data_IF_852496762736
#
_entry.id   IF_852496762736
#
_cell.length_a   1.000
_cell.length_b   1.000
_cell.length_c   1.000
_cell.angle_alpha   90.00
_cell.angle_beta   90.00
_cell.angle_gamma   90.00
#
_symmetry.space_group_name_H-M   'P 1'
#
loop_
_entity.id
_entity.type
_entity.pdbx_description
1 polymer ?
#
# COMPACT_ATOMS: atom_id res chain seq x y z
N UNK A 1 -4.08 17.33 -7.18
CA UNK A 1 -2.87 18.60 -7.30
C UNK A 1 -1.48 17.92 -7.24
N UNK A 2 -0.31 18.61 -7.94
CA UNK A 2 0.45 18.11 -8.30
C UNK A 2 1.30 19.30 -7.43
N UNK A 3 2.43 18.85 -6.27
CA UNK A 3 2.89 19.40 -5.59
C UNK A 3 4.65 19.74 -5.74
N UNK A 4 5.19 20.90 -6.26
CA UNK A 4 6.41 20.67 -6.12
C UNK A 4 7.02 21.12 -4.88
N UNK A 5 7.80 19.71 -4.50
CA UNK A 5 8.47 19.61 -3.60
C UNK A 5 9.59 20.65 -3.28
N UNK A 6 10.35 20.49 -4.44
CA UNK A 6 11.72 21.51 -4.15
C UNK A 6 11.30 23.09 -3.51
N UNK A 7 10.48 23.32 -4.65
CA UNK A 7 10.04 24.81 -4.39
C UNK A 7 8.59 24.89 -3.95
N UNK A 8 8.08 24.41 -2.81
CA UNK A 8 7.40 24.13 -2.29
C UNK A 8 6.06 24.81 -2.66
N UNK A 9 5.61 24.57 -3.36
CA UNK A 9 4.27 25.51 -3.42
C UNK A 9 3.67 24.12 -4.57
N UNK A 10 2.26 24.14 -5.01
CA UNK A 10 1.23 23.95 -5.72
C UNK A 10 1.77 23.93 -7.42
N UNK A 11 2.29 23.20 -8.16
CA UNK A 11 3.01 23.23 -9.41
C UNK A 11 1.49 23.20 -10.07
N UNK A 12 0.60 22.55 -10.12
CA UNK A 12 -0.62 22.68 -10.89
C UNK A 12 -1.73 21.49 -10.06
N UNK A 13 -3.07 22.55 -10.33
CA UNK A 13 -4.00 21.36 -10.32
C UNK A 13 -4.67 21.20 -11.19
N UNK A 14 -5.63 19.94 -11.16
CA UNK A 14 -5.94 18.70 -12.27
C UNK A 14 -7.63 19.05 -11.95
N UNK A 15 -8.62 19.78 -12.54
CA UNK A 15 -9.62 19.24 -12.38
C UNK A 15 -10.32 18.09 -12.71
N UNK A 16 -10.81 16.91 -12.01
CA UNK A 16 -11.45 16.15 -12.11
C UNK A 16 -13.00 16.52 -11.88
N UNK A 17 -14.04 16.24 -12.91
CA UNK A 17 -15.10 16.38 -13.30
C UNK A 17 -16.16 14.84 -13.13
N UNK A 18 -16.80 14.86 -12.15
CA UNK A 18 -17.70 13.42 -11.68
C UNK A 18 -18.72 13.02 -13.16
N UNK A 19 -19.16 14.21 -14.02
CA UNK A 19 -19.58 13.71 -15.41
C UNK A 19 -19.46 13.86 -16.34
N UNK A 20 -20.27 13.90 -17.70
CA UNK A 20 -19.45 14.43 -19.43
C UNK A 20 -19.03 13.20 -19.67
N UNK A 21 -18.04 13.68 -20.72
CA UNK A 21 -17.52 12.96 -21.58
C UNK A 21 -16.05 12.53 -20.82
N UNK A 22 -15.56 13.23 -19.98
CA UNK A 22 -14.11 13.44 -18.90
C UNK A 22 -14.51 12.76 -17.41
N UNK A 23 -16.12 12.41 -17.55
CA UNK A 23 -16.14 12.13 -16.40
C UNK A 23 -15.79 10.96 -15.15
N UNK A 24 -15.30 11.36 -14.30
CA UNK A 24 -14.29 10.13 -12.91
C UNK A 24 -15.95 9.66 -11.72
N UNK A 25 -16.86 9.18 -12.10
CA UNK A 25 -17.76 9.81 -10.80
C UNK A 25 -17.15 8.98 -9.49
N UNK A 26 -16.62 8.31 -9.30
CA UNK A 26 -15.96 8.00 -8.06
C UNK A 26 -14.26 7.97 -8.44
N UNK A 27 -13.61 8.29 -7.47
CA UNK A 27 -12.02 8.10 -7.55
C UNK A 27 -11.62 7.36 -6.27
N UNK A 28 -11.18 6.23 -6.46
CA UNK A 28 -10.74 5.26 -4.84
C UNK A 28 -9.05 5.61 -4.88
N UNK A 29 -8.73 5.72 -6.00
CA UNK A 29 -6.85 5.65 -5.88
C UNK A 29 -6.41 6.25 -7.05
N UNK A 30 -5.26 6.83 -7.39
CA UNK A 30 -4.50 7.71 -8.43
C UNK A 30 -3.03 7.17 -8.14
N UNK A 31 -2.35 6.85 -9.26
CA UNK A 31 -1.13 6.58 -9.44
C UNK A 31 -0.32 7.09 -10.82
N UNK A 32 0.85 8.37 -10.40
CA UNK A 32 1.31 8.52 -12.37
C UNK A 32 1.77 7.26 -12.93
N UNK A 33 1.64 7.72 -13.73
CA UNK A 33 2.53 6.64 -15.11
C UNK A 33 4.32 6.75 -14.72
N UNK A 34 4.85 5.79 -15.02
CA UNK A 34 5.88 5.25 -14.99
C UNK A 34 6.68 6.44 -15.76
N UNK A 35 6.40 7.17 -17.07
CA UNK A 35 6.97 8.19 -17.62
C UNK A 35 6.36 9.96 -17.64
N UNK A 36 5.05 9.83 -15.87
CA UNK A 36 4.71 10.53 -15.98
C UNK A 36 3.43 11.38 -16.35
N UNK A 37 3.39 11.10 -18.04
CA UNK A 37 2.94 11.74 -18.79
C UNK A 37 0.96 11.54 -18.87
N UNK A 38 0.36 10.42 -17.86
CA UNK A 38 -0.41 9.91 -17.84
C UNK A 38 -1.06 9.82 -15.81
N UNK A 39 -2.01 9.61 -15.75
CA UNK A 39 -2.23 9.55 -14.44
C UNK A 39 -3.09 8.70 -14.46
N UNK A 40 -2.91 6.78 -13.97
CA UNK A 40 -3.94 6.09 -13.81
C UNK A 40 -4.90 6.36 -12.64
N UNK A 41 -6.41 6.33 -12.09
CA UNK A 41 -7.28 6.65 -11.90
C UNK A 41 -8.02 5.17 -11.62
N UNK A 42 -8.00 4.27 -10.49
CA UNK A 42 -9.17 3.63 -9.96
C UNK A 42 -10.59 3.67 -9.58
N UNK A 43 -11.24 3.22 -10.48
CA UNK A 43 -12.81 3.50 -10.09
C UNK A 43 -13.72 2.41 -9.49
N UNK A 44 -13.19 2.01 -8.76
CA UNK A 44 -13.65 0.42 -8.04
C UNK A 44 -14.86 -0.13 -8.16
N UNK A 45 -15.97 1.08 -7.58
CA UNK A 45 -17.16 0.67 -7.71
C UNK A 45 -18.03 0.53 -8.95
N UNK A 46 -17.10 0.71 -10.23
CA UNK A 46 -17.94 0.93 -11.35
C UNK A 46 -16.68 -0.04 -12.40
N UNK A 47 -15.91 -0.89 -11.39
CA UNK A 47 -15.45 -1.77 -12.35
C UNK A 47 -14.28 -1.01 -13.19
N UNK A 48 -13.78 -0.62 -13.12
CA UNK A 48 -13.28 0.33 -14.29
C UNK A 48 -11.89 1.05 -14.24
N UNK A 49 -10.72 1.30 -14.89
CA UNK A 49 -9.46 2.26 -14.80
C UNK A 49 -9.84 3.12 -15.80
N UNK A 50 -9.54 4.10 -15.32
CA UNK A 50 -9.02 5.07 -16.24
C UNK A 50 -7.45 5.43 -16.57
N UNK A 51 -7.18 5.97 -17.71
CA UNK A 51 -5.90 7.03 -17.63
C UNK A 51 -6.70 8.32 -18.10
N UNK A 52 -5.70 9.82 -17.42
CA UNK A 52 -6.17 11.11 -17.57
C UNK A 52 -4.78 11.48 -18.04
N UNK A 53 -4.53 12.36 -18.76
CA UNK A 53 -3.62 13.61 -19.06
C UNK A 53 -3.42 14.49 -17.96
N UNK A 54 -2.80 15.25 -18.32
CA UNK A 54 -2.05 16.16 -17.61
C UNK A 54 -3.07 17.81 -17.37
N UNK A 55 -4.38 17.21 -18.62
CA UNK A 55 -5.37 18.61 -18.40
C UNK A 55 -6.65 17.62 -17.73
N UNK A 56 -6.58 16.51 -17.11
CA UNK A 56 -8.04 16.05 -16.52
C UNK A 56 -8.47 15.00 -17.60
N UNK A 57 -8.32 15.11 -18.72
CA UNK A 57 -8.95 14.79 -19.69
C UNK A 57 -8.59 13.22 -19.66
N UNK A 58 -9.81 12.36 -19.97
CA UNK A 58 -9.99 11.00 -19.87
C UNK A 58 -9.01 10.55 -21.36
N UNK A 59 -8.02 9.88 -20.88
CA UNK A 59 -7.50 9.38 -22.59
C UNK A 59 -8.01 7.97 -22.95
N UNK A 60 -8.36 7.03 -21.46
CA UNK A 60 -8.66 5.58 -22.17
C UNK A 60 -9.03 5.06 -20.63
N UNK A 61 -10.23 4.44 -20.90
CA UNK A 61 -11.13 3.47 -20.05
C UNK A 61 -10.76 2.36 -20.33
N UNK A 62 -10.53 1.62 -19.34
CA UNK A 62 -10.22 0.33 -19.23
C UNK A 62 -11.46 -0.51 -18.60
N UNK A 63 -12.51 -1.96 -18.99
CA UNK A 63 -13.08 -2.19 -17.79
C UNK A 63 -12.29 -3.36 -17.53
N UNK A 64 -12.76 -3.09 -16.17
CA UNK A 64 -11.86 -4.49 -15.05
C UNK A 64 -12.78 -5.51 -15.03
N UNK A 65 -12.78 -6.66 -15.96
CA UNK A 65 -13.49 -7.38 -16.10
C UNK A 65 -12.86 -8.67 -15.46
N UNK A 66 -12.75 -9.47 -14.06
CA UNK A 66 -12.41 -11.00 -13.85
C UNK A 66 -12.35 -12.04 -14.96
N UNK A 67 -12.08 -12.91 -15.41
CA UNK A 67 -12.06 -13.99 -16.35
C UNK A 67 -13.28 -14.72 -16.64
N UNK A 68 -13.79 -15.15 -14.64
CA UNK A 68 -15.01 -15.48 -15.00
C UNK A 68 -16.27 -14.93 -14.33
N UNK A 69 -16.33 -13.85 -15.10
CA UNK A 69 -17.21 -12.83 -14.73
C UNK A 69 -17.68 -12.60 -13.25
N UNK A 70 -17.07 -12.75 -12.33
CA UNK A 70 -17.55 -12.80 -11.36
C UNK A 70 -17.22 -11.44 -10.33
N UNK A 71 -17.85 -10.55 -10.18
CA UNK A 71 -17.68 -9.22 -9.25
C UNK A 71 -17.04 -9.91 -7.87
N UNK A 72 -15.84 -10.52 -7.82
CA UNK A 72 -15.44 -11.05 -6.29
C UNK A 72 -14.42 -9.75 -6.05
N UNK A 73 -13.89 -8.77 -6.75
CA UNK A 73 -12.36 -8.27 -6.96
C UNK A 73 -12.52 -6.98 -6.50
N UNK A 74 -12.07 -6.18 -5.41
CA UNK A 74 -11.74 -4.96 -5.65
C UNK A 74 -10.21 -4.84 -5.84
N UNK A 75 -10.04 -4.12 -7.17
CA UNK A 75 -8.62 -3.83 -7.29
C UNK A 75 -8.03 -2.49 -7.02
N UNK A 76 -7.30 -2.50 -5.62
CA UNK A 76 -7.07 -1.22 -5.45
C UNK A 76 -6.08 -0.62 -6.35
N UNK A 77 -6.06 0.86 -6.26
CA UNK A 77 -4.65 1.30 -6.92
C UNK A 77 -4.34 2.44 -5.91
N UNK A 78 -3.60 1.97 -4.89
CA UNK A 78 -3.70 3.24 -3.85
C UNK A 78 -2.30 3.32 -3.91
N UNK A 79 -2.03 4.84 -3.68
CA UNK A 79 -0.62 5.41 -4.03
C UNK A 79 0.69 5.21 -2.93
N UNK A 80 -0.04 4.99 -1.83
CA UNK A 80 0.94 4.45 -0.44
C UNK A 80 1.65 2.92 0.03
N UNK A 81 0.57 2.37 -0.33
CA UNK A 81 0.38 0.85 0.60
C UNK A 81 0.16 -0.69 -1.02
N UNK A 82 -0.22 -0.08 -1.87
CA UNK A 82 -0.99 -0.74 -3.25
C UNK A 82 -0.99 -0.12 -4.39
N UNK A 83 0.11 0.48 -5.21
CA UNK A 83 0.43 1.18 -5.74
C UNK A 83 0.15 0.12 -7.36
N UNK A 84 -0.87 0.41 -8.36
CA UNK A 84 -0.43 -0.87 -9.67
C UNK A 84 0.77 -0.51 -9.94
N UNK A 85 1.10 -1.04 -10.69
CA UNK A 85 2.19 -0.97 -11.51
C UNK A 85 2.16 -1.43 -13.03
N UNK A 86 3.11 -1.02 -13.90
CA UNK A 86 2.86 -1.52 -14.85
C UNK A 86 3.90 -2.33 -15.49
N UNK A 87 4.28 -2.91 -16.20
CA UNK A 87 5.30 -3.91 -16.68
C UNK A 87 4.28 -4.63 -18.18
N UNK A 88 5.54 -4.55 -19.34
CA UNK A 88 4.90 -5.46 -20.39
C UNK A 88 4.05 -4.77 -20.98
N UNK A 89 3.78 -3.73 -21.36
CA UNK A 89 2.14 -2.92 -21.68
C UNK A 89 0.89 -3.65 -20.97
N UNK A 90 1.15 -4.55 -19.58
CA UNK A 90 0.25 -4.87 -18.61
C UNK A 90 0.45 -3.65 -17.66
N UNK A 91 -1.05 -3.70 -16.51
CA UNK A 91 -1.00 -3.00 -15.75
C UNK A 91 -1.39 -4.10 -14.58
N UNK A 92 -0.30 -4.21 -13.36
CA UNK A 92 -0.75 -5.17 -12.28
C UNK A 92 -1.78 -4.59 -11.31
N UNK A 93 -2.53 -4.95 -10.84
CA UNK A 93 -3.19 -4.77 -9.81
C UNK A 93 -3.77 -5.94 -8.63
N UNK A 94 -3.69 -5.24 -7.46
CA UNK A 94 -3.75 -5.91 -6.14
C UNK A 94 -5.37 -6.40 -6.26
N UNK A 95 -5.59 -8.01 -6.03
CA UNK A 95 -6.65 -8.33 -5.88
C UNK A 95 -7.25 -8.16 -4.32
N UNK A 96 -8.54 -7.36 -4.00
CA UNK A 96 -8.86 -7.22 -2.87
C UNK A 96 -9.86 -8.37 -2.20
N UNK A 97 -9.61 -8.71 -1.40
CA UNK A 97 -10.43 -10.47 -1.23
C UNK A 97 -11.43 -9.44 -0.28
N UNK A 98 -13.27 -9.87 -0.62
CA UNK A 98 -14.32 -9.40 0.12
C UNK A 98 -15.16 -10.56 -0.55
N UNK A 99 -14.23 -12.04 0.63
CA UNK A 99 -15.58 -12.75 0.39
C UNK A 99 -16.52 -13.00 1.50
N UNK A 100 -17.48 -13.37 2.05
CA UNK A 100 -17.51 -13.28 3.45
C UNK A 100 -17.51 -14.90 3.98
N UNK A 101 -17.31 -15.37 3.15
CA UNK A 101 -17.27 -17.02 3.72
C UNK A 101 -15.83 -18.08 3.19
N UNK A 102 -14.81 -17.14 3.18
CA UNK A 102 -14.12 -17.69 2.22
C UNK A 102 -12.76 -18.62 3.49
N UNK A 103 -13.14 -20.14 2.59
CA UNK A 103 -12.48 -20.94 3.97
C UNK A 103 -11.01 -20.74 3.92
N UNK A 104 -10.57 -21.48 4.93
CA UNK A 104 -8.76 -21.24 5.30
C UNK A 104 -7.92 -22.04 3.74
N UNK A 105 -8.82 -23.18 3.27
CA UNK A 105 -8.25 -24.14 2.56
C UNK A 105 -8.60 -22.92 1.45
N UNK A 106 -9.26 -22.17 1.35
CA UNK A 106 -9.44 -21.08 -0.18
C UNK A 106 -7.83 -19.86 -0.40
N UNK A 107 -7.08 -19.86 0.84
CA UNK A 107 -5.88 -19.36 0.93
C UNK A 107 -5.07 -19.13 -0.18
N UNK A 108 -4.23 -20.67 0.21
CA UNK A 108 -3.31 -21.06 -0.72
C UNK A 108 -3.72 -21.36 -2.28
N UNK A 109 -5.08 -20.61 -2.42
CA UNK A 109 -5.32 -21.10 -4.15
C UNK A 109 -6.00 -19.37 -4.79
N UNK A 110 -5.53 -18.67 -3.84
CA UNK A 110 -6.18 -17.19 -4.08
C UNK A 110 -5.31 -16.61 -4.72
N UNK A 111 -5.44 -16.11 -5.75
CA UNK A 111 -4.24 -14.67 -6.34
C UNK A 111 -4.72 -13.59 -5.70
N UNK A 112 -3.27 -12.99 -5.43
CA UNK A 112 -3.00 -12.18 -5.09
C UNK A 112 -3.28 -10.76 -6.11
N UNK A 113 -2.78 -10.84 -7.17
CA UNK A 113 -2.75 -9.93 -8.44
C UNK A 113 -3.06 -10.71 -9.42
N UNK A 114 -3.99 -9.51 -10.44
CA UNK A 114 -4.23 -9.87 -11.66
C UNK A 114 -3.53 -8.72 -12.69
N UNK A 115 -3.60 -9.34 -14.15
CA UNK A 115 -2.79 -8.03 -15.09
C UNK A 115 -4.00 -7.65 -15.81
N UNK A 116 -3.66 -6.39 -16.77
CA UNK A 116 -4.63 -6.08 -17.83
C UNK A 116 -3.83 -5.96 -18.60
N UNK A 117 -3.35 -6.10 -20.10
CA UNK A 117 -2.86 -5.88 -21.13
C UNK A 117 -3.18 -4.38 -21.51
N UNK A 118 -2.91 -3.27 -21.62
CA UNK A 118 -3.04 -1.88 -21.65
C UNK A 118 -4.11 -1.55 -23.43
N UNK A 119 -3.41 -2.65 -24.51
CA UNK A 119 -3.68 -2.53 -25.60
C UNK A 119 -4.96 -3.28 -26.18
N UNK A 120 -4.66 -4.88 -25.71
CA UNK A 120 -5.73 -5.53 -26.20
C UNK A 120 -7.23 -4.87 -24.82
N UNK A 121 -6.63 -5.08 -23.82
CA UNK A 121 -7.80 -5.00 -22.71
C UNK A 121 -8.04 -6.58 -22.11
N UNK A 122 -6.96 -7.61 -22.63
CA UNK A 122 -7.19 -8.93 -22.26
C UNK A 122 -6.63 -8.88 -20.83
N UNK A 123 -7.46 -10.06 -19.76
CA UNK A 123 -7.20 -9.68 -18.55
C UNK A 123 -6.51 -10.79 -18.01
N UNK A 124 -5.86 -11.42 -16.94
CA UNK A 124 -5.24 -12.28 -16.68
C UNK A 124 -4.86 -12.35 -15.29
N UNK A 125 -5.32 -13.72 -14.67
CA UNK A 125 -4.70 -14.02 -12.83
C UNK A 125 -3.27 -14.07 -13.17
N UNK A 126 -2.24 -13.55 -12.53
CA UNK A 126 -1.14 -13.75 -12.20
C UNK A 126 -0.58 -14.97 -11.14
N UNK A 127 0.35 -15.61 -11.58
CA UNK A 127 0.53 -16.83 -10.73
C UNK A 127 1.07 -16.50 -9.28
N UNK A 128 0.77 -15.80 -8.46
CA UNK A 128 1.13 -15.16 -7.20
C UNK A 128 0.13 -15.77 -6.31
N UNK A 129 0.35 -17.00 -5.53
CA UNK A 129 -0.88 -16.96 -4.28
C UNK A 129 -0.98 -16.69 -3.27
N UNK A 130 -1.58 -16.36 -1.87
CA UNK A 130 -1.21 -16.09 -0.91
C UNK A 130 -0.12 -17.30 -0.16
N UNK A 131 0.36 -16.91 0.96
CA UNK A 131 1.24 -18.07 1.06
C UNK A 131 0.31 -18.52 2.46
N UNK A 132 0.91 -20.01 2.59
CA UNK A 132 0.32 -21.49 2.89
C UNK A 132 0.02 -20.84 4.36
N UNK A 133 0.74 -20.31 4.67
CA UNK A 133 0.40 -19.70 6.61
C UNK A 133 -0.77 -19.36 7.31
N UNK A 134 -1.63 -18.73 6.04
CA UNK A 134 -3.05 -18.22 5.88
C UNK A 134 -3.55 -19.46 6.34
N UNK A 135 -3.44 -20.72 5.91
CA UNK A 135 -3.89 -21.70 6.29
C UNK A 135 -3.90 -22.46 7.64
N UNK A 136 -2.79 -22.25 8.09
CA UNK A 136 -2.22 -23.07 9.13
C UNK A 136 -2.64 -22.02 10.69
N UNK A 137 -2.85 -20.89 10.03
CA UNK A 137 -2.73 -19.92 11.64
C UNK A 137 -3.96 -18.63 11.68
N UNK A 138 -4.81 -18.73 10.54
CA UNK A 138 -5.33 -17.74 10.54
C UNK A 138 -7.00 -18.27 10.18
N UNK A 139 -7.74 -18.11 11.45
CA UNK A 139 -8.97 -18.61 11.25
C UNK A 139 -10.07 -16.93 11.08
N UNK A 140 -10.65 -16.41 10.10
CA UNK A 140 -11.20 -15.36 10.04
C UNK A 140 -10.74 -14.18 10.50
N UNK A 141 -10.14 -13.68 9.68
CA UNK A 141 -9.20 -12.26 10.08
C UNK A 141 -9.56 -11.25 8.77
N UNK A 142 -10.70 -10.10 9.22
CA UNK A 142 -10.74 -9.36 8.79
C UNK A 142 -9.10 -8.18 8.98
N UNK A 143 -8.78 -8.08 7.66
CA UNK A 143 -7.79 -7.03 7.55
C UNK A 143 -5.97 -7.86 7.72
N UNK A 144 -6.21 -8.44 8.41
CA UNK A 144 -4.99 -10.07 8.76
C UNK A 144 -4.23 -10.50 7.17
N UNK A 145 -4.86 -10.41 6.30
CA UNK A 145 -4.80 -10.66 5.27
C UNK A 145 -4.07 -9.51 4.25
N UNK A 146 -4.13 -8.55 4.83
CA UNK A 146 -3.94 -7.21 4.16
C UNK A 146 -2.11 -7.21 4.02
N UNK A 147 -2.03 -6.76 3.07
CA UNK A 147 -0.42 -6.80 2.07
C UNK A 147 -0.72 -5.45 1.60
N UNK A 148 0.99 -5.27 1.90
CA UNK A 148 1.28 -3.66 0.82
C UNK A 148 2.67 -4.42 -0.16
N UNK A 149 2.95 -3.65 -1.17
CA UNK A 149 3.70 -3.33 -2.05
C UNK A 149 4.32 -2.56 -2.69
N UNK A 150 5.36 -2.52 -3.38
CA UNK A 150 5.86 -1.95 -4.26
C UNK A 150 7.04 -2.62 -5.62
N UNK A 151 7.25 -1.82 -6.55
CA UNK A 151 7.79 -2.17 -7.26
C UNK A 151 8.70 -2.21 -8.03
N UNK A 152 10.17 -2.34 -7.75
CA UNK A 152 11.17 -1.73 -8.09
C UNK A 152 11.31 -2.04 -9.84
N UNK A 153 11.59 -0.89 -10.53
CA UNK A 153 11.31 -0.70 -11.52
C UNK A 153 12.86 -0.88 -12.13
N UNK A 154 13.91 -0.75 -11.40
CA UNK A 154 15.41 -1.25 -11.60
C UNK A 154 15.51 -2.23 -11.89
N UNK A 155 15.05 -3.27 -10.72
CA UNK A 155 15.57 -4.78 -10.97
C UNK A 155 14.20 -5.47 -11.41
N UNK A 156 13.21 -4.84 -11.57
CA UNK A 156 11.89 -5.82 -12.45
C UNK A 156 11.36 -6.49 -11.38
N UNK A 157 11.64 -6.46 -9.97
CA UNK A 157 11.26 -6.75 -8.96
C UNK A 157 9.89 -6.13 -7.73
N UNK A 158 8.76 -6.91 -7.67
CA UNK A 158 8.17 -7.20 -6.25
C UNK A 158 8.34 -7.59 -5.40
N UNK A 159 7.74 -6.33 -4.59
CA UNK A 159 8.48 -6.80 -3.03
C UNK A 159 7.00 -6.77 -2.32
N UNK A 160 6.61 -7.72 -1.57
CA UNK A 160 5.20 -7.41 -0.79
C UNK A 160 5.48 -7.98 0.92
N UNK A 161 4.57 -7.22 1.22
CA UNK A 161 5.21 -7.14 2.88
C UNK A 161 3.00 -7.21 3.80
N UNK A 162 2.90 -8.42 4.41
CA UNK A 162 1.62 -8.57 4.64
C UNK A 162 1.78 -8.23 6.38
N UNK A 163 0.54 -7.74 6.95
CA UNK A 163 0.27 -6.93 7.97
C UNK A 163 0.40 -7.62 9.11
N UNK A 164 0.17 -8.80 9.07
CA UNK A 164 0.27 -9.84 9.94
C UNK A 164 1.69 -10.57 10.53
N UNK A 165 2.69 -10.57 9.17
CA UNK A 165 3.57 -11.88 9.21
C UNK A 165 4.78 -10.79 9.12
N UNK A 166 6.07 -11.66 9.12
CA UNK A 166 7.40 -10.47 9.62
C UNK A 166 8.06 -11.10 8.62
N UNK A 167 7.77 -11.44 7.68
CA UNK A 167 8.71 -12.05 6.19
C UNK A 167 8.00 -11.01 4.97
N UNK A 168 9.18 -10.74 4.41
CA UNK A 168 8.24 -10.24 2.85
C UNK A 168 8.46 -11.44 1.83
N UNK A 169 7.87 -11.27 0.93
CA UNK A 169 7.58 -12.17 -0.16
C UNK A 169 8.28 -11.03 -1.46
N UNK A 170 9.38 -11.70 -1.94
CA UNK A 170 9.90 -11.12 -3.34
C UNK A 170 9.97 -11.98 -4.24
N UNK A 171 9.73 -11.49 -5.35
CA UNK A 171 9.41 -11.99 -6.85
C UNK A 171 10.30 -11.22 -7.72
N UNK A 172 10.87 -11.57 -8.91
CA UNK A 172 11.77 -11.04 -10.03
C UNK A 172 11.01 -11.16 -11.03
N UNK A 173 10.16 -12.66 -11.45
CA UNK A 173 9.40 -12.85 -12.34
C UNK A 173 7.68 -13.34 -12.47
N UNK A 174 7.42 -12.51 -11.34
CA UNK A 174 6.23 -12.58 -10.94
C UNK A 174 5.13 -14.28 -10.92
N UNK A 175 6.13 -15.28 -10.35
CA UNK A 175 5.91 -16.63 -10.80
C UNK A 175 7.15 -17.05 -9.29
N UNK A 176 7.95 -17.13 -9.43
CA UNK A 176 9.39 -17.66 -7.94
C UNK A 176 9.20 -16.73 -7.28
N UNK A 177 8.88 -17.16 -6.20
CA UNK A 177 9.04 -16.65 -4.63
C UNK A 177 9.92 -16.69 -4.10
N UNK A 178 10.36 -15.90 -3.37
CA UNK A 178 11.77 -15.98 -2.15
C UNK A 178 11.26 -14.76 -0.77
N UNK A 179 11.28 -15.85 -0.11
CA UNK A 179 11.26 -15.16 1.11
C UNK A 179 12.45 -14.66 2.24
N UNK A 180 12.13 -13.51 2.80
CA UNK A 180 13.24 -12.82 3.45
C UNK A 180 12.45 -12.25 5.14
N UNK A 181 13.35 -12.69 6.29
CA UNK A 181 12.69 -11.99 7.26
C UNK A 181 13.12 -10.23 7.61
N UNK A 182 12.02 -9.81 7.71
CA UNK A 182 12.25 -8.59 7.60
C UNK A 182 11.40 -7.78 9.45
N UNK A 183 11.53 -8.93 10.01
CA UNK A 183 10.87 -8.24 11.53
C UNK A 183 11.28 -7.30 12.33
N UNK A 184 10.54 -6.41 12.86
CA UNK A 184 10.73 -5.09 13.74
C UNK A 184 11.75 -6.01 14.63
N UNK A 185 11.92 -4.86 15.46
CA UNK A 185 13.01 -5.29 16.95
C UNK A 185 12.29 -4.85 18.26
N UNK A 186 10.84 -4.01 17.46
CA UNK A 186 10.34 -3.40 18.81
C UNK A 186 9.00 -4.19 18.90
N UNK A 187 8.93 -5.32 17.73
CA UNK A 187 7.50 -6.08 17.55
C UNK A 187 8.04 -7.33 18.66
N UNK A 188 7.46 -8.36 19.46
CA UNK A 188 7.38 -9.69 19.59
C UNK A 188 7.00 -10.04 18.35
N UNK A 189 7.20 -11.50 18.17
CA UNK A 189 7.34 -12.58 16.69
C UNK A 189 5.37 -12.08 17.02
N UNK A 190 5.71 -11.86 15.11
CA UNK A 190 3.65 -11.55 14.77
C UNK A 190 3.34 -13.02 14.48
N UNK A 191 2.38 -13.85 15.25
CA UNK A 191 1.36 -14.17 15.20
C UNK A 191 -0.08 -13.49 14.69
N UNK A 192 -0.56 -13.80 13.24
CA UNK A 192 -2.13 -12.73 13.29
C UNK A 192 -2.97 -13.64 14.69
N UNK A 193 -3.30 -12.46 14.99
CA UNK A 193 -4.54 -13.31 15.92
C UNK A 193 -5.76 -13.75 15.43
N UNK A 194 -6.25 -14.46 15.12
CA UNK A 194 -7.73 -14.73 14.60
C UNK A 194 -8.59 -13.78 15.23
N UNK A 195 -8.63 -13.09 14.56
CA UNK A 195 -10.27 -12.81 15.44
C UNK A 195 -11.31 -12.97 14.44
N UNK A 196 -12.57 -13.30 14.56
CA UNK A 196 -13.77 -13.44 13.80
C UNK A 196 -14.29 -12.43 13.48
N UNK A 197 -13.91 -11.73 12.43
CA UNK A 197 -14.19 -10.48 11.76
C UNK A 197 -16.11 -10.02 12.08
N UNK A 198 -16.06 -11.01 11.77
CA UNK A 198 -18.03 -10.67 11.37
C UNK A 198 -18.02 -10.68 13.61
N UNK A 199 -17.55 -10.76 14.31
CA UNK A 199 -17.80 -11.17 15.69
C UNK A 199 -18.06 -9.22 16.21
N UNK A 200 -18.11 -8.12 15.37
CA UNK A 200 -18.73 -7.25 15.81
C UNK A 200 -17.66 -6.22 15.85
N UNK A 201 -18.04 -4.99 17.13
CA UNK A 201 -17.22 -3.93 17.12
C UNK A 201 -15.83 -4.24 18.02
N UNK A 202 -15.88 -5.67 18.91
CA UNK A 202 -14.66 -5.89 19.73
C UNK A 202 -13.93 -6.75 18.63
N UNK A 203 -13.66 -7.08 17.48
CA UNK A 203 -12.81 -7.30 16.42
C UNK A 203 -12.20 -6.10 15.78
N UNK A 204 -13.00 -5.39 15.77
CA UNK A 204 -12.47 -3.61 14.87
C UNK A 204 -11.10 -3.09 16.32
N UNK A 205 -12.16 -3.23 17.53
CA UNK A 205 -11.20 -2.90 18.85
C UNK A 205 -9.56 -3.64 18.34
N UNK A 206 -9.73 -4.96 18.35
CA UNK A 206 -8.55 -5.65 18.43
C UNK A 206 -8.39 -5.55 17.41
N UNK A 207 -8.64 -5.04 16.16
CA UNK A 207 -7.65 -4.92 15.27
C UNK A 207 -6.81 -3.63 14.90
N UNK A 208 -7.56 -2.62 15.58
CA UNK A 208 -6.67 -1.34 15.97
C UNK A 208 -5.87 -1.01 17.19
N UNK A 209 -6.23 -2.18 17.81
CA UNK A 209 -4.95 -1.86 18.80
C UNK A 209 -3.64 -2.87 18.46
N UNK A 210 -4.20 -4.23 17.84
CA UNK A 210 -2.84 -4.89 17.27
C UNK A 210 -1.58 -4.64 16.71
N UNK A 211 -0.48 -4.87 16.65
CA UNK A 211 0.38 -4.04 16.38
C UNK A 211 0.63 -4.96 14.63
N UNK A 212 1.16 -4.13 13.61
CA UNK A 212 0.58 -4.63 12.29
C UNK A 212 2.06 -4.16 11.50
N UNK A 213 2.18 -4.88 10.69
CA UNK A 213 3.21 -4.02 9.77
C UNK A 213 2.04 -3.49 8.42
N UNK A 214 2.51 -2.10 7.83
CA UNK A 214 1.54 -1.47 7.27
C UNK A 214 1.88 -1.29 6.09
N UNK A 215 3.22 -0.23 5.16
CA UNK A 215 3.26 -0.68 3.75
C UNK A 215 4.73 -0.89 3.49
N UNK A 216 5.46 -1.07 2.62
CA UNK A 216 6.60 -1.11 2.49
C UNK A 216 6.92 -0.22 0.81
N UNK A 217 8.12 0.68 1.04
CA UNK A 217 8.21 1.11 -0.09
C UNK A 217 10.14 0.93 -0.48
N UNK A 218 9.95 1.21 -1.95
CA UNK A 218 11.25 1.62 -2.32
C UNK A 218 11.80 2.18 -2.55
N UNK A 219 13.19 2.85 -2.10
CA UNK A 219 13.86 3.95 -2.63
C UNK A 219 14.53 3.76 -3.47
N UNK A 220 14.50 4.32 -4.20
CA UNK A 220 15.24 3.97 -5.63
C UNK A 220 16.32 5.02 -5.53
N UNK A 221 16.40 6.40 -5.15
CA UNK A 221 17.80 6.97 -5.16
C UNK A 221 18.99 6.15 -4.26
N UNK A 222 18.31 5.84 -3.18
CA UNK A 222 19.29 4.92 -1.83
C UNK A 222 20.03 2.97 -2.07
N UNK A 223 18.90 2.68 -3.00
CA UNK A 223 18.52 1.11 -3.27
C UNK A 223 18.15 0.46 -2.22
N UNK A 224 17.03 0.93 -1.07
CA UNK A 224 16.77 0.40 0.05
C UNK A 224 15.35 0.50 0.05
N UNK A 225 14.92 -0.54 1.08
CA UNK A 225 13.14 -0.70 1.11
C UNK A 225 13.22 0.53 2.96
N UNK A 226 12.01 1.09 2.57
CA UNK A 226 11.28 1.11 4.15
C UNK A 226 10.01 -0.06 4.33
N UNK A 227 10.24 -0.68 5.37
CA UNK A 227 8.96 -1.63 5.90
C UNK A 227 8.24 -0.42 7.25
N UNK A 228 7.05 0.00 7.57
CA UNK A 228 6.57 0.23 8.31
C UNK A 228 5.84 -0.41 9.32
N UNK A 229 6.36 -0.69 10.37
CA UNK A 229 5.51 -1.36 11.70
C UNK A 229 4.97 -0.36 12.79
N UNK A 230 3.76 -1.13 12.94
CA UNK A 230 3.12 -0.02 14.29
C UNK A 230 3.37 -1.17 15.61
N UNK A 231 2.96 -0.12 16.57
CA UNK A 231 3.53 -0.69 17.16
C UNK A 231 1.86 -0.82 18.61
N UNK A 232 1.67 -2.08 18.98
CA UNK A 232 0.54 -2.28 20.02
C UNK A 232 0.15 -0.92 20.37
N UNK A 233 -1.12 -0.97 20.58
CA UNK A 233 -2.11 0.20 21.16
C UNK A 233 -3.35 -0.07 22.01
N UNK A 234 -3.78 0.89 22.98
CA UNK A 234 -4.75 0.83 23.49
C UNK A 234 -5.62 1.62 23.40
N UNK A 235 -6.71 1.50 22.60
CA UNK A 235 -7.75 2.56 22.82
C UNK A 235 -8.02 3.20 23.53
N UNK A 236 -8.09 4.52 23.32
CA UNK A 236 -8.49 5.19 24.62
C UNK A 236 -9.78 5.23 24.93
N UNK A 237 -10.96 5.67 26.05
CA UNK A 237 -12.35 5.30 26.12
C UNK A 237 -13.26 6.41 25.51
N UNK A 238 -12.45 7.68 24.60
CA UNK A 238 -12.77 8.83 23.71
C UNK A 238 -12.88 8.39 21.91
N UNK A 239 -11.66 7.01 21.97
CA UNK A 239 -11.29 7.03 20.40
C UNK A 239 -12.50 6.05 19.84
N UNK A 240 -12.83 6.42 18.88
CA UNK A 240 -13.43 5.50 18.42
C UNK A 240 -12.78 4.78 17.22
N UNK A 241 -13.66 3.27 17.22
CA UNK A 241 -12.40 2.32 16.80
C UNK A 241 -12.61 2.50 15.40
N UNK A 242 -13.52 2.66 14.78
CA UNK A 242 -13.85 3.35 13.20
C UNK A 242 -13.06 3.89 12.70
N UNK A 243 -12.20 5.08 13.29
CA UNK A 243 -11.43 6.14 12.91
C UNK A 243 -10.12 5.54 13.42
N UNK A 244 -8.47 5.43 12.81
CA UNK A 244 -7.54 5.68 12.98
C UNK A 244 -7.06 6.03 14.01
N UNK A 245 -6.03 5.21 13.97
CA UNK A 245 -5.80 5.55 15.95
C UNK A 245 -4.39 6.44 15.83
N UNK A 246 -5.01 7.50 16.38
CA UNK A 246 -3.58 8.87 15.80
C UNK A 246 -2.43 9.03 16.89
N UNK A 247 -2.92 8.48 17.99
CA UNK A 247 -1.66 7.91 19.15
C UNK A 247 -0.95 7.23 19.17
N UNK A 248 -0.95 6.27 18.13
CA UNK A 248 -0.01 4.84 17.92
C UNK A 248 1.23 5.37 16.99
N UNK A 249 2.35 4.38 18.26
CA UNK A 249 3.71 4.72 18.05
C UNK A 249 3.96 3.68 16.20
N UNK A 250 5.03 4.66 15.71
CA UNK A 250 5.24 3.28 14.38
C UNK A 250 7.43 3.15 14.17
N UNK A 251 7.77 2.23 13.76
CA UNK A 251 8.80 2.31 13.04
C UNK A 251 8.91 2.07 11.76
N UNK A 252 10.25 2.52 11.52
CA UNK A 252 10.43 2.17 10.08
C UNK A 252 12.01 1.23 10.03
N UNK A 253 11.62 -0.20 9.83
CA UNK A 253 12.80 -0.75 9.22
C UNK A 253 13.01 -0.69 7.92
N UNK A 254 15.11 -0.23 8.09
CA UNK A 254 15.68 -0.30 6.42
C UNK A 254 16.06 -1.33 6.09
N UNK A 255 15.59 -2.14 4.92
CA UNK A 255 16.51 -3.15 4.55
C UNK A 255 17.27 -2.49 3.00
N UNK A 256 18.39 -3.43 2.84
CA UNK A 256 19.07 -2.82 1.85
C UNK A 256 18.53 -3.57 0.19
N UNK A 257 19.07 -3.82 -0.20
CA UNK A 257 18.65 -4.58 -1.84
C UNK A 257 19.12 -6.07 -1.88
N UNK A 258 19.57 -6.33 -1.01
CA UNK A 258 19.25 -8.03 -0.80
C UNK A 258 18.71 -8.46 0.72
N UNK A 259 17.40 -7.29 0.80
CA UNK A 259 16.59 -7.45 2.02
C UNK A 259 17.26 -8.07 3.36
N UNK A 260 18.28 -7.90 4.06
CA UNK A 260 18.91 -7.11 5.32
C UNK A 260 18.57 -6.00 5.78
N UNK A 261 18.19 -6.09 7.33
CA UNK A 261 17.56 -5.04 8.09
C UNK A 261 19.36 -4.12 8.69
N UNK A 262 19.32 -3.18 7.53
CA UNK A 262 20.61 -2.34 8.15
C UNK A 262 20.10 -1.27 9.26
N UNK A 263 18.76 -1.31 9.57
CA UNK A 263 18.72 -0.08 10.30
C UNK A 263 17.14 0.03 10.73
N UNK A 264 16.63 0.44 11.69
CA UNK A 264 15.46 0.76 12.31
C UNK A 264 14.93 1.45 13.24
N UNK A 265 14.54 2.48 13.43
CA UNK A 265 14.03 3.78 14.22
C UNK A 265 12.87 4.35 14.39
N UNK A 266 12.56 4.17 15.46
CA UNK A 266 10.77 3.82 16.06
C UNK A 266 10.36 5.86 16.69
N UNK A 267 9.47 5.93 16.07
CA UNK A 267 8.81 7.27 16.00
C UNK A 267 7.82 7.23 16.87
N UNK A 268 7.38 8.21 17.42
CA UNK A 268 6.03 8.73 18.80
C UNK A 268 5.12 8.57 17.82
N UNK A 269 3.67 8.18 18.50
CA UNK A 269 2.84 8.54 18.06
C UNK A 269 2.09 10.03 18.48
N UNK A 270 1.09 10.47 17.78
CA UNK A 270 0.72 11.82 17.80
C UNK A 270 1.09 13.02 17.05
N UNK A 271 2.68 12.59 16.85
CA UNK A 271 3.07 13.87 15.67
C UNK A 271 2.82 13.35 14.21
N UNK A 272 3.26 12.25 14.27
CA UNK A 272 3.35 11.95 12.70
C UNK A 272 1.86 11.40 12.24
N UNK A 273 1.47 11.55 10.67
CA UNK A 273 0.35 10.59 10.14
C UNK A 273 1.29 9.90 9.04
N UNK A 274 1.95 8.49 9.16
CA UNK A 274 2.67 7.98 8.55
C UNK A 274 2.24 7.28 7.27
N UNK A 275 1.40 7.07 7.21
CA UNK A 275 0.31 6.59 5.73
C UNK A 275 0.29 7.82 5.03
N UNK A 276 0.36 9.01 5.14
CA UNK A 276 1.37 10.19 3.87
C UNK A 276 2.77 10.24 4.02
N UNK A 277 3.70 8.97 3.17
CA UNK A 277 4.56 8.99 3.44
C UNK A 277 4.94 8.89 1.79
N UNK A 278 6.19 9.49 1.33
CA UNK A 278 6.89 9.14 0.39
C UNK A 278 8.40 9.69 0.20
N UNK A 279 9.04 8.34 -0.90
CA UNK A 279 10.63 8.82 -1.05
C UNK A 279 10.80 9.52 -2.06
N UNK A 280 11.65 11.01 -1.49
CA UNK A 280 12.40 11.82 -2.43
C UNK A 280 13.65 11.95 -2.47
N UNK A 281 14.35 12.53 -3.39
CA UNK A 281 15.65 12.79 -3.57
C UNK A 281 16.61 12.68 -2.25
N UNK A 282 16.37 13.52 -1.13
CA UNK A 282 16.66 13.88 -0.23
C UNK A 282 16.39 12.88 1.21
N UNK A 283 15.48 11.97 0.92
CA UNK A 283 15.48 10.80 2.00
C UNK A 283 13.77 10.32 1.78
N UNK A 284 13.95 9.73 2.99
CA UNK A 284 12.19 9.34 3.28
C UNK A 284 11.52 10.71 3.73
N UNK A 285 10.35 11.30 3.21
CA UNK A 285 9.40 12.13 4.02
C UNK A 285 8.37 11.93 4.77
N UNK A 286 8.19 11.90 5.94
CA UNK A 286 6.82 11.27 6.65
C UNK A 286 6.04 12.34 7.20
N UNK A 287 4.48 13.06 7.32
CA UNK A 287 4.12 13.68 7.10
C UNK A 287 3.40 13.97 8.85
N UNK A 288 3.93 15.57 9.25
CA UNK A 288 2.96 15.97 10.49
C UNK A 288 2.18 15.94 10.42
N UNK A 289 1.24 15.79 9.70
CA UNK A 289 -0.12 16.12 9.67
C UNK A 289 -1.64 15.25 10.52
N UNK A 290 -0.95 14.39 11.74
CA UNK A 290 -1.54 14.05 12.66
C UNK A 290 -2.20 15.10 13.52
N UNK A 291 -3.81 14.58 13.65
CA UNK A 291 -4.60 15.54 13.63
C UNK A 291 -4.66 15.27 15.44
N UNK A 292 -3.61 14.78 16.62
CA UNK A 292 -3.41 15.43 17.47
C UNK A 292 -1.81 15.63 17.48
N UNK A 293 -1.07 16.59 16.41
CA UNK A 293 -0.17 16.98 16.86
C UNK A 293 -0.35 18.38 17.35
N UNK A 294 0.02 19.00 18.32
CA UNK A 294 -0.30 20.52 19.21
C UNK A 294 -0.17 21.65 17.71
N UNK A 295 0.71 20.71 16.83
CA UNK A 295 1.11 22.00 15.18
C UNK A 295 0.75 21.85 14.36
N UNK A 296 -0.20 20.83 14.27
CA UNK A 296 -1.17 20.68 13.01
C UNK A 296 -2.19 21.77 12.39
N UNK A 297 -1.80 22.12 11.48
CA UNK A 297 -2.81 22.71 11.01
C UNK A 297 -3.41 22.68 9.39
N UNK A 298 -4.68 22.74 9.12
CA UNK A 298 -5.41 22.17 8.27
C UNK A 298 -4.72 22.86 7.32
N UNK A 299 -4.96 23.68 6.90
CA UNK A 299 -4.23 24.89 5.85
C UNK A 299 -2.71 24.47 5.69
N UNK A 300 -1.93 23.50 5.96
CA UNK A 300 -0.61 23.09 5.59
C UNK A 300 -0.61 21.85 5.55
N UNK A 301 0.04 21.25 4.21
CA UNK A 301 0.96 19.98 4.45
C UNK A 301 2.37 20.07 4.67
N UNK A 302 2.95 19.61 5.77
CA UNK A 302 3.90 19.49 6.54
C UNK A 302 4.55 17.96 6.73
N UNK A 303 5.71 17.82 6.09
CA UNK A 303 6.65 16.57 5.75
C UNK A 303 8.07 16.87 6.67
N UNK A 304 8.21 15.88 7.73
CA UNK A 304 10.18 15.96 7.83
C UNK A 304 10.63 14.66 7.22
N UNK A 305 11.90 15.60 6.75
CA UNK A 305 12.63 14.62 5.58
C UNK A 305 13.28 13.79 6.43
N UNK A 306 13.24 12.20 6.78
CA UNK A 306 14.36 11.46 7.03
C UNK A 306 15.96 11.29 6.26
N UNK A 307 16.62 11.27 6.53
CA UNK A 307 18.08 10.99 6.00
C UNK A 307 18.76 9.22 6.50
N UNK A 308 19.35 8.10 6.09
CA UNK A 308 19.63 7.79 6.27
C UNK A 308 21.09 7.71 6.86
N UNK A 309 21.68 7.52 7.91
CA UNK A 309 23.13 8.08 8.24
C UNK A 309 23.77 6.71 7.79
N UNK A 310 25.00 7.07 7.14
CA UNK A 310 26.01 6.44 6.48
C UNK A 310 25.82 5.99 5.28
N UNK A 311 24.36 5.90 4.52
CA UNK A 311 24.52 5.73 3.63
C UNK A 311 25.60 6.38 2.03
N UNK A 312 26.22 5.55 2.02
CA UNK A 312 27.65 5.91 1.07
C UNK A 312 26.64 5.99 -0.28
N UNK A 313 26.60 7.53 -1.06
CA UNK A 313 25.98 7.26 -1.96
C UNK A 313 26.49 6.89 -3.07
N UNK A 314 25.89 5.42 -3.67
CA UNK A 314 26.14 4.93 -4.75
C UNK A 314 27.17 5.45 -6.07
N UNK A 315 28.34 5.17 -6.18
CA UNK A 315 29.22 5.82 -7.50
C UNK A 315 28.51 5.27 -8.39
#
# INVERSE_FOLDING_TARGET
>A
VIFDIENKQIAKRIPLHKTGPNGLPAVYGSRPSPDSKQILISQNNIGRLSTINNQGEVVHNYPVKTPEGRFTTFFFCSYYNAPAFVKDSCIFLNQGIFKPNMKREDWPQTHMFASQNLETGKFEWVPIFYPPIFKEEYENIDGGYGFSYDYNYKESRLVCGFFGYDSLMVTDDLKHIRWYNAKSKYLKSMKPKLGNAMAGINSIIEFCEAPMYWHIMYDKYRDVYYRFAEMPYKLAPNESPYDEPKGKEFSVIVLNADFEIIGETKFPGKKYFYKMSFVGREGLYISENNLENPQFDENKLVFTCFKIKNASPNK
#
